data_IF_077207381560
#
_entry.id   IF_077207381560
#
_cell.length_a   1.000
_cell.length_b   1.000
_cell.length_c   1.000
_cell.angle_alpha   90.00
_cell.angle_beta   90.00
_cell.angle_gamma   90.00
#
_symmetry.space_group_name_H-M   'P 1'
#
loop_
_entity.id
_entity.type
_entity.pdbx_description
1 polymer ?
#
# COMPACT_ATOMS: atom_id res chain seq x y z
N UNK A 1 -22.28 44.55 2.89
CA UNK A 1 -21.59 44.27 4.23
C UNK A 1 -21.61 42.87 4.22
N UNK A 2 -23.51 42.32 4.55
CA UNK A 2 -23.80 41.11 4.98
C UNK A 2 -23.45 40.22 3.55
N UNK A 3 -22.91 40.22 2.45
CA UNK A 3 -22.69 39.55 1.31
C UNK A 3 -21.39 39.40 1.37
N UNK A 4 -20.06 40.01 1.50
CA UNK A 4 -19.01 39.69 2.09
C UNK A 4 -18.93 39.23 3.24
N UNK A 5 -19.56 38.83 4.33
CA UNK A 5 -19.45 38.24 5.27
C UNK A 5 -20.21 36.21 5.09
N UNK A 6 -20.44 36.48 3.67
CA UNK A 6 -21.29 34.86 3.72
C UNK A 6 -20.38 34.66 2.48
N UNK A 7 -19.77 35.11 2.20
CA UNK A 7 -18.41 35.01 1.04
C UNK A 7 -17.43 34.86 1.87
N UNK A 8 -16.91 35.23 2.74
CA UNK A 8 -15.51 34.79 3.52
C UNK A 8 -15.82 33.40 4.01
N UNK A 9 -17.25 33.43 4.66
CA UNK A 9 -17.66 32.01 5.28
C UNK A 9 -17.47 31.32 4.34
N UNK A 10 -18.25 31.38 3.16
CA UNK A 10 -17.75 29.84 1.81
C UNK A 10 -16.19 29.68 1.46
N UNK A 11 -15.67 30.79 2.06
CA UNK A 11 -14.10 30.67 1.53
C UNK A 11 -13.33 29.64 2.39
N UNK A 12 -13.43 30.36 3.67
CA UNK A 12 -13.01 29.59 5.15
C UNK A 12 -13.77 27.81 4.82
N UNK A 13 -14.84 27.84 4.41
CA UNK A 13 -15.14 26.44 4.55
C UNK A 13 -14.73 25.62 3.25
N UNK A 14 -14.92 26.05 2.39
CA UNK A 14 -13.78 25.47 0.86
C UNK A 14 -12.22 25.21 1.21
N UNK A 15 -12.13 26.33 2.00
CA UNK A 15 -10.37 25.46 2.57
C UNK A 15 -10.60 25.03 3.45
N UNK A 16 -11.51 24.42 4.57
CA UNK A 16 -11.05 23.60 5.19
C UNK A 16 -12.05 22.32 4.85
N UNK A 17 -12.46 22.24 3.84
CA UNK A 17 -12.40 20.88 2.97
C UNK A 17 -11.51 20.24 1.91
N UNK A 18 -10.09 21.22 1.39
CA UNK A 18 -9.33 20.75 0.93
C UNK A 18 -8.31 20.65 1.68
N UNK A 19 -8.42 20.73 3.04
CA UNK A 19 -7.49 20.16 4.20
C UNK A 19 -7.25 18.85 4.86
N UNK A 20 -8.74 18.65 4.39
CA UNK A 20 -9.13 17.30 5.63
C UNK A 20 -9.20 16.07 4.31
N UNK A 21 -8.97 16.11 3.23
CA UNK A 21 -8.43 14.99 1.92
C UNK A 21 -6.81 15.27 1.91
N UNK A 22 -6.12 16.11 2.33
CA UNK A 22 -4.62 15.86 1.54
C UNK A 22 -3.18 14.76 2.95
N UNK A 23 -4.17 14.56 4.02
CA UNK A 23 -2.85 13.54 4.81
C UNK A 23 -2.92 12.63 5.50
N UNK A 24 -3.60 11.71 4.38
CA UNK A 24 -3.82 10.24 5.00
C UNK A 24 -2.40 9.19 4.12
N UNK A 25 -1.87 9.89 3.46
CA UNK A 25 -0.76 9.90 2.52
C UNK A 25 0.70 10.69 2.44
N UNK A 26 1.65 10.09 2.46
CA UNK A 26 2.84 10.81 2.04
C UNK A 26 3.51 10.28 0.91
N UNK A 27 4.35 10.57 0.18
CA UNK A 27 4.98 9.99 -0.81
C UNK A 27 6.76 10.32 -0.68
N UNK A 28 7.22 8.72 -1.08
CA UNK A 28 8.74 8.87 -1.21
C UNK A 28 8.96 8.39 -2.16
N UNK A 29 10.52 8.99 -2.81
CA UNK A 29 11.19 8.80 -4.37
C UNK A 29 12.00 7.95 -3.90
N UNK A 30 11.85 6.32 -4.50
CA UNK A 30 12.83 5.30 -4.29
C UNK A 30 14.20 5.68 -6.10
N UNK A 31 15.35 5.11 -6.04
CA UNK A 31 15.64 5.58 -7.04
C UNK A 31 15.20 4.94 -8.51
N UNK A 32 14.11 3.92 -8.50
CA UNK A 32 13.84 3.50 -9.51
C UNK A 32 12.32 3.90 -9.99
N UNK A 33 11.29 4.43 -8.87
CA UNK A 33 10.55 4.23 -8.47
C UNK A 33 9.77 5.29 -7.04
N UNK A 34 8.67 5.83 -7.44
CA UNK A 34 7.82 6.47 -6.28
C UNK A 34 6.65 5.31 -5.72
N UNK A 35 6.76 5.55 -4.41
CA UNK A 35 5.65 4.47 -3.20
C UNK A 35 5.26 5.86 -3.01
N UNK A 36 3.90 5.31 -2.34
CA UNK A 36 2.68 6.49 -1.78
C UNK A 36 2.78 5.21 -0.25
N UNK A 37 2.44 5.84 1.18
CA UNK A 37 2.50 5.31 2.29
C UNK A 37 1.79 6.23 3.12
N UNK A 38 1.23 5.16 4.71
CA UNK A 38 0.53 6.50 5.45
C UNK A 38 1.37 7.49 5.95
N UNK A 39 0.42 8.47 6.07
CA UNK A 39 1.02 9.56 6.42
C UNK A 39 1.28 9.17 7.90
N UNK A 40 1.10 8.67 8.74
CA UNK A 40 0.96 8.18 10.15
C UNK A 40 2.16 7.24 10.16
N UNK A 41 2.74 6.50 9.32
CA UNK A 41 4.48 5.62 9.39
C UNK A 41 5.30 6.82 9.01
N UNK A 42 6.47 6.32 9.26
CA UNK A 42 7.52 6.89 9.07
C UNK A 42 8.39 5.80 8.27
N UNK A 43 9.75 6.29 7.57
CA UNK A 43 10.82 5.55 6.50
C UNK A 43 11.36 5.11 7.62
N UNK A 44 11.31 3.32 7.86
CA UNK A 44 12.73 2.60 8.11
C UNK A 44 13.84 2.85 7.20
N UNK A 45 14.99 2.99 7.89
CA UNK A 45 16.31 3.42 7.72
C UNK A 45 16.75 1.98 7.76
N UNK A 46 17.35 1.41 6.82
CA UNK A 46 18.49 0.12 7.24
C UNK A 46 19.78 0.46 6.32
N UNK A 47 20.64 0.56 6.51
CA UNK A 47 22.19 0.60 6.12
C UNK A 47 22.16 2.08 5.57
N UNK A 48 21.42 3.24 6.11
CA UNK A 48 21.26 4.43 5.62
C UNK A 48 20.13 4.69 4.24
N UNK A 49 19.52 3.57 3.90
CA UNK A 49 18.42 3.29 3.15
C UNK A 49 17.17 3.71 3.31
N UNK A 50 16.42 3.90 3.04
CA UNK A 50 15.01 3.43 2.79
C UNK A 50 14.34 2.25 2.48
N UNK A 51 14.35 1.21 3.55
CA UNK A 51 13.95 -0.42 3.44
C UNK A 51 12.35 -0.50 3.54
N UNK A 52 11.67 0.64 4.09
CA UNK A 52 10.46 0.51 4.45
C UNK A 52 9.72 1.84 5.10
N UNK A 53 8.49 1.26 5.37
CA UNK A 53 7.82 2.38 6.16
C UNK A 53 6.75 1.70 7.23
N UNK A 54 6.85 1.99 8.55
CA UNK A 54 6.44 1.31 9.79
C UNK A 54 5.93 2.74 10.55
N UNK A 55 4.82 2.06 11.52
CA UNK A 55 4.45 2.87 13.01
C UNK A 55 4.77 1.59 13.92
N UNK A 56 5.49 1.76 14.74
CA UNK A 56 5.66 0.95 15.84
C UNK A 56 5.99 -0.31 15.08
N UNK A 57 6.05 -1.02 15.84
CA UNK A 57 6.83 -2.67 15.44
C UNK A 57 5.61 -3.37 15.05
N UNK A 58 4.07 -3.15 15.40
CA UNK A 58 2.78 -3.67 14.96
C UNK A 58 2.26 -3.31 13.67
N UNK A 59 3.02 -2.66 12.73
CA UNK A 59 2.63 -1.72 11.05
C UNK A 59 3.27 -1.58 10.31
N UNK A 60 3.57 -2.17 9.61
CA UNK A 60 5.03 -2.20 8.22
C UNK A 60 4.13 -1.92 6.71
N UNK A 61 4.72 -1.45 5.99
CA UNK A 61 4.79 -1.45 4.63
C UNK A 61 6.37 -1.76 4.13
N UNK A 62 6.40 -2.42 3.25
CA UNK A 62 7.67 -2.87 2.23
C UNK A 62 7.17 -3.02 0.76
N UNK A 63 7.92 -2.53 -0.38
CA UNK A 63 7.42 -2.55 -1.43
C UNK A 63 9.04 -2.27 -2.67
N UNK A 64 9.42 -4.07 -3.00
CA UNK A 64 10.40 -3.35 -3.84
C UNK A 64 9.95 -4.29 -5.95
N UNK A 65 11.00 -4.38 -6.39
CA UNK A 65 10.74 -3.93 -8.06
C UNK A 65 11.46 -5.63 -7.52
N UNK A 66 10.43 -6.57 -7.78
CA UNK A 66 10.84 -8.09 -7.85
C UNK A 66 11.34 -8.65 -8.97
N UNK A 67 12.74 -9.03 -9.71
CA UNK A 67 13.25 -9.43 -10.61
C UNK A 67 13.07 -11.04 -10.80
N UNK A 68 12.31 -11.46 -10.24
CA UNK A 68 12.29 -12.68 -10.27
C UNK A 68 10.70 -13.28 -10.19
N UNK A 69 9.60 -12.20 -10.50
CA UNK A 69 8.36 -12.15 -10.56
C UNK A 69 7.96 -13.31 -11.98
N UNK A 70 8.78 -14.04 -12.95
CA UNK A 70 8.41 -14.51 -13.88
C UNK A 70 8.68 -15.84 -13.51
N UNK A 71 8.55 -16.21 -12.27
CA UNK A 71 8.68 -17.49 -12.15
C UNK A 71 7.35 -18.01 -11.89
N UNK A 72 6.71 -16.77 -11.66
CA UNK A 72 4.97 -17.27 -11.68
C UNK A 72 4.50 -16.81 -12.61
N UNK A 73 3.50 -18.29 -13.58
CA UNK A 73 3.25 -17.61 -15.23
C UNK A 73 1.90 -16.70 -14.93
N UNK A 74 1.59 -16.25 -13.72
CA UNK A 74 0.44 -15.31 -14.07
C UNK A 74 0.34 -14.73 -12.40
N UNK A 75 -0.34 -13.22 -12.60
CA UNK A 75 -0.74 -13.03 -11.08
C UNK A 75 -1.65 -13.80 -10.08
N UNK A 76 -2.44 -15.01 -10.64
CA UNK A 76 -2.97 -15.96 -9.93
C UNK A 76 -2.01 -16.88 -9.31
N UNK A 77 -1.00 -17.54 -10.08
CA UNK A 77 0.14 -18.31 -9.09
C UNK A 77 0.65 -17.44 -7.99
N UNK A 78 0.64 -16.21 -8.51
CA UNK A 78 1.64 -15.31 -7.56
C UNK A 78 0.58 -15.61 -6.14
N UNK A 79 -0.70 -15.00 -6.40
CA UNK A 79 -1.67 -15.13 -5.11
C UNK A 79 -1.58 -16.53 -4.38
N UNK A 80 -1.54 -17.11 -5.28
CA UNK A 80 -1.93 -18.46 -4.40
C UNK A 80 -0.44 -19.11 -3.85
N UNK A 81 0.73 -18.86 -4.56
CA UNK A 81 1.73 -19.19 -3.80
C UNK A 81 2.19 -18.39 -2.61
N UNK A 82 1.72 -16.70 -2.66
CA UNK A 82 1.81 -16.31 -1.35
C UNK A 82 0.32 -16.75 -0.38
N UNK A 83 -0.91 -17.24 -0.38
CA UNK A 83 -1.58 -17.71 0.33
C UNK A 83 -0.56 -18.84 0.83
N UNK A 84 -0.20 -19.92 0.44
CA UNK A 84 0.11 -21.15 0.91
C UNK A 84 1.36 -20.79 2.14
N UNK A 85 2.59 -19.47 1.35
CA UNK A 85 3.34 -19.46 2.43
C UNK A 85 2.79 -18.75 3.51
N UNK A 86 1.81 -17.73 3.59
CA UNK A 86 1.08 -17.17 4.83
C UNK A 86 0.69 -18.41 5.86
N UNK A 87 -0.45 -19.56 5.09
CA UNK A 87 -0.79 -20.42 5.78
C UNK A 87 0.18 -21.06 6.55
N UNK A 88 1.55 -21.42 6.11
CA UNK A 88 2.53 -22.16 6.77
C UNK A 88 3.10 -21.44 7.47
N UNK A 89 2.61 -20.19 7.37
CA UNK A 89 3.35 -19.21 9.07
C UNK A 89 1.75 -19.39 9.92
N UNK A 90 0.57 -19.93 9.64
CA UNK A 90 -0.21 -19.58 10.86
C UNK A 90 -1.10 -19.17 10.41
N UNK A 91 -1.03 -17.98 9.12
CA UNK A 91 -2.09 -17.75 8.71
C UNK A 91 -3.55 -18.10 8.20
N UNK A 92 -4.64 -17.81 8.60
CA UNK A 92 -5.59 -17.99 8.14
C UNK A 92 -5.93 -17.06 6.78
N UNK A 93 -6.02 -17.23 5.46
CA UNK A 93 -6.20 -16.57 4.30
C UNK A 93 -7.33 -16.66 3.60
N UNK A 94 -7.91 -15.26 2.93
CA UNK A 94 -9.09 -15.25 1.94
C UNK A 94 -8.00 -16.10 0.28
N UNK A 95 -9.15 -15.98 -0.49
CA UNK A 95 -8.64 -16.01 -1.60
C UNK A 95 -8.24 -14.98 -2.57
N UNK A 96 -6.93 -15.21 -3.37
CA UNK A 96 -5.98 -14.14 -3.62
C UNK A 96 -7.39 -13.59 -4.43
N UNK A 97 -7.57 -12.15 -4.41
CA UNK A 97 -7.91 -11.16 -5.38
C UNK A 97 -7.31 -11.02 -6.77
N UNK A 98 -7.58 -10.81 -7.90
CA UNK A 98 -6.98 -10.78 -8.96
C UNK A 98 -8.05 -9.30 -9.28
N UNK A 99 -7.28 -7.89 -9.98
CA UNK A 99 -7.93 -7.16 -10.44
C UNK A 99 -7.03 -6.40 -11.45
N UNK A 100 -7.21 -6.66 -13.16
CA UNK A 100 -6.63 -5.46 -13.68
C UNK A 100 -5.10 -6.50 -13.57
N UNK A 101 -3.91 -5.55 -13.47
CA UNK A 101 -2.79 -5.69 -13.20
C UNK A 101 -2.01 -6.16 -11.84
N UNK A 102 -3.08 -6.33 -10.86
CA UNK A 102 -2.99 -6.46 -9.61
C UNK A 102 -3.52 -7.83 -8.69
N UNK A 103 -2.54 -7.79 -7.98
CA UNK A 103 -2.96 -9.08 -7.24
C UNK A 103 -2.79 -9.04 -6.13
N UNK A 104 -3.66 -9.42 -4.34
CA UNK A 104 -3.58 -9.48 -3.21
C UNK A 104 -4.07 -10.41 -2.87
N UNK A 105 -3.23 -10.66 -1.27
CA UNK A 105 -3.81 -12.05 -0.81
C UNK A 105 -3.74 -11.46 0.61
N UNK A 106 -5.17 -11.77 1.28
CA UNK A 106 -4.80 -11.12 3.16
C UNK A 106 -5.30 -12.18 3.81
N UNK A 107 -4.37 -12.08 5.00
CA UNK A 107 -4.39 -13.54 5.96
C UNK A 107 -4.00 -12.63 7.21
N UNK A 108 -4.56 -13.54 8.21
CA UNK A 108 -4.88 -13.14 9.28
C UNK A 108 -4.72 -14.11 10.15
N UNK A 109 -3.54 -13.48 11.52
CA UNK A 109 -2.98 -14.48 12.31
C UNK A 109 -3.22 -14.15 13.74
N UNK A 110 -3.95 -14.30 14.90
CA UNK A 110 -4.49 -13.41 15.76
C UNK A 110 -4.89 -12.18 15.53
N UNK A 111 -3.99 -10.85 16.34
CA UNK A 111 -4.57 -9.52 16.08
C UNK A 111 -3.61 -8.89 15.19
N UNK A 112 -3.27 -9.77 14.19
CA UNK A 112 -2.33 -9.47 13.17
C UNK A 112 -2.85 -9.74 11.66
N UNK A 113 -3.01 -9.19 10.50
CA UNK A 113 -3.34 -8.63 9.67
C UNK A 113 -2.29 -8.66 8.39
N UNK A 114 -2.45 -9.53 7.63
CA UNK A 114 -1.06 -9.36 6.48
C UNK A 114 -1.52 -9.08 5.07
N UNK A 115 -1.04 -8.29 4.40
CA UNK A 115 -1.34 -8.54 2.72
C UNK A 115 0.06 -8.54 1.79
N UNK A 116 -0.17 -9.63 1.12
CA UNK A 116 0.83 -9.50 0.06
C UNK A 116 0.14 -8.69 -1.53
N UNK A 117 0.88 -8.36 -2.01
CA UNK A 117 0.55 -8.22 -3.73
C UNK A 117 1.62 -8.19 -4.79
N UNK A 118 1.19 -8.22 -5.56
CA UNK A 118 1.98 -7.33 -6.88
C UNK A 118 1.30 -6.89 -8.04
N UNK A 119 1.48 -6.17 -8.63
CA UNK A 119 1.88 -5.21 -9.66
C UNK A 119 2.56 -5.35 -10.58
N UNK A 120 1.80 -6.20 -12.26
CA UNK A 120 2.66 -5.88 -13.32
C UNK A 120 2.12 -4.87 -13.91
N UNK A 121 3.16 -3.69 -13.77
CA UNK A 121 3.52 -2.21 -14.80
C UNK A 121 4.09 -2.52 -16.25
N UNK A 122 3.04 -2.66 -17.37
CA UNK A 122 3.37 -2.90 -18.49
C UNK A 122 4.91 -2.23 -18.82
N UNK A 123 5.49 -1.24 -17.78
CA UNK A 123 6.91 -0.48 -18.31
C UNK A 123 7.92 -1.11 -17.85
N UNK A 124 7.89 -1.96 -17.25
CA UNK A 124 8.71 -3.35 -16.73
C UNK A 124 9.02 -4.36 -17.31
N UNK A 125 9.99 -4.92 -17.64
CA UNK A 125 10.34 -6.01 -17.93
C UNK A 125 9.15 -7.08 -17.86
N UNK A 126 9.06 -8.32 -18.46
CA UNK A 126 7.95 -9.24 -18.26
C UNK A 126 8.24 -10.02 -17.48
N UNK A 127 9.98 -10.18 -16.61
CA UNK A 127 10.16 -11.09 -15.35
C UNK A 127 9.93 -9.95 -13.97
N UNK A 128 9.82 -8.39 -14.38
CA UNK A 128 9.99 -7.82 -12.94
C UNK A 128 8.40 -7.38 -13.17
N UNK A 129 8.07 -7.15 -11.36
CA UNK A 129 7.06 -6.88 -11.17
C UNK A 129 7.04 -5.99 -9.36
N UNK A 130 6.56 -4.96 -9.00
CA UNK A 130 6.74 -4.27 -7.85
C UNK A 130 5.51 -5.64 -7.02
N UNK A 131 5.98 -5.94 -5.84
CA UNK A 131 6.01 -6.84 -4.92
C UNK A 131 5.98 -5.90 -3.41
N UNK A 132 4.54 -5.80 -3.10
CA UNK A 132 4.66 -5.33 -1.94
C UNK A 132 3.97 -6.19 -0.49
N UNK A 133 4.45 -6.03 0.88
CA UNK A 133 4.18 -6.20 2.17
C UNK A 133 3.14 -4.97 2.81
N UNK A 134 1.99 -5.59 3.40
CA UNK A 134 1.76 -4.48 4.32
C UNK A 134 0.71 -5.37 5.76
N UNK A 135 1.29 -4.59 6.84
CA UNK A 135 1.05 -5.64 8.27
C UNK A 135 0.42 -4.30 8.86
N UNK A 136 -0.83 -4.76 9.67
CA UNK A 136 -0.96 -3.96 10.56
C UNK A 136 -1.96 -4.55 11.95
N UNK A 137 -2.35 -4.30 13.05
CA UNK A 137 -3.44 -4.72 14.07
C UNK A 137 -5.02 -4.82 13.17
N UNK A 138 -5.38 -5.89 13.49
CA UNK A 138 -6.75 -6.10 13.14
C UNK A 138 -7.49 -5.19 13.12
N UNK A 139 -7.18 -4.67 14.31
CA UNK A 139 -8.38 -3.13 14.96
C UNK A 139 -8.11 -2.13 13.91
N UNK A 140 -6.90 -2.08 13.68
CA UNK A 140 -6.97 -0.64 12.39
C UNK A 140 -7.06 -0.96 11.05
N UNK A 141 -7.22 -2.02 10.76
CA UNK A 141 -7.41 -2.45 9.13
C UNK A 141 -8.35 -2.13 8.38
N UNK A 142 -9.63 -1.69 8.90
CA UNK A 142 -10.62 -0.48 8.31
C UNK A 142 -10.28 0.54 8.81
N UNK A 143 -9.21 1.44 8.47
CA UNK A 143 -8.10 2.36 8.34
C UNK A 143 -7.64 2.17 7.49
N UNK A 144 -6.80 0.93 7.36
CA UNK A 144 -5.47 0.89 6.09
C UNK A 144 -5.81 0.19 5.11
N UNK A 145 -6.74 -0.37 5.00
CA UNK A 145 -6.88 -1.31 3.94
C UNK A 145 -7.58 -0.40 2.99
N UNK A 146 -8.43 0.71 3.33
CA UNK A 146 -9.39 1.28 1.61
C UNK A 146 -7.49 2.33 1.22
N UNK A 147 -6.70 2.85 1.97
CA UNK A 147 -5.43 3.43 1.91
C UNK A 147 -4.64 2.53 1.05
N UNK A 148 -4.36 0.77 1.33
CA UNK A 148 -3.67 0.26 0.45
C UNK A 148 -4.18 -0.12 -0.62
N UNK A 149 -5.31 -0.53 -0.64
CA UNK A 149 -6.16 -0.78 -2.26
C UNK A 149 -6.47 -0.02 -3.27
N UNK A 150 -6.57 1.54 -2.64
CA UNK A 150 -7.31 2.89 -3.66
C UNK A 150 -5.72 4.01 -3.75
N UNK A 151 -5.07 3.90 -2.89
CA UNK A 151 -3.80 5.13 -3.24
C UNK A 151 -2.71 4.57 -2.84
N UNK A 152 -2.40 3.43 -2.46
CA UNK A 152 -1.02 2.90 -2.03
C UNK A 152 -0.40 2.21 -3.18
N UNK A 153 -1.26 1.45 -3.53
CA UNK A 153 -1.28 -0.16 -4.33
C UNK A 153 -1.39 1.13 -5.57
N UNK A 154 -2.58 1.60 -6.29
CA UNK A 154 -2.01 2.50 -7.59
C UNK A 154 -1.03 3.58 -7.67
N UNK A 155 -0.88 4.10 -6.40
CA UNK A 155 0.47 4.91 -6.50
C UNK A 155 2.23 4.37 -6.70
N UNK A 156 2.13 3.28 -7.01
CA UNK A 156 3.47 2.79 -7.06
C UNK A 156 3.19 3.03 -8.55
N UNK A 157 4.87 4.27 -9.22
CA UNK A 157 5.25 4.20 -10.38
C UNK A 157 6.18 4.51 -10.44
N UNK A 158 6.78 4.10 -11.43
CA UNK A 158 8.18 3.94 -12.17
C UNK A 158 9.00 5.72 -12.51
N UNK A 159 10.13 5.58 -12.41
CA UNK A 159 10.63 7.28 -12.89
C UNK A 159 10.97 6.97 -13.81
#
# INVERSE_FOLDING_TARGET
EKIMKKFMMLVAFAAMCFTANAQDVKTHEFDKFVAVYPADFQPKIVWGDVDGFNKGEDHLFEVVIDPYCATLATLKDFGDDRKESLEDKGFKCDEPVVKGNTVYVRGVNGNEVRYWFAVKDAALPDEECFRGLFWCLTTDEAKYKPILLEKMIPGLKLK
#
